data_IF_825851974681
#
_entry.id   IF_825851974681
#
_cell.length_a   1.000
_cell.length_b   1.000
_cell.length_c   1.000
_cell.angle_alpha   90.00
_cell.angle_beta   90.00
_cell.angle_gamma   90.00
#
_symmetry.space_group_name_H-M   'P 1'
#
loop_
_entity.id
_entity.type
_entity.pdbx_description
1 polymer ?
#
# COMPACT_ATOMS: atom_id res chain seq x y z
N UNK A 1 -31.74 72.90 -23.07
CA UNK A 1 -31.11 72.62 -24.40
C UNK A 1 -29.94 72.86 -24.76
N UNK A 2 -29.59 71.88 -25.24
CA UNK A 2 -28.17 71.35 -25.61
C UNK A 2 -26.74 71.56 -24.43
N UNK A 3 -26.35 70.20 -24.72
CA UNK A 3 -25.65 69.57 -23.80
C UNK A 3 -23.72 69.52 -24.79
N UNK A 4 -23.12 69.45 -23.70
CA UNK A 4 -22.09 69.28 -24.15
C UNK A 4 -21.09 68.39 -22.94
N UNK A 5 -20.78 66.95 -22.66
CA UNK A 5 -20.13 66.48 -22.12
C UNK A 5 -18.33 67.07 -22.33
N UNK A 6 -17.87 66.83 -21.67
CA UNK A 6 -15.87 66.77 -21.63
C UNK A 6 -15.54 65.78 -20.29
N UNK A 7 -14.39 65.16 -21.37
CA UNK A 7 -14.14 63.65 -20.99
C UNK A 7 -12.80 64.01 -21.00
N UNK A 8 -12.27 62.73 -19.44
CA UNK A 8 -10.62 62.79 -19.45
C UNK A 8 -9.68 63.06 -18.32
N UNK A 9 -8.66 62.46 -17.75
CA UNK A 9 -8.40 60.87 -17.69
C UNK A 9 -7.98 60.03 -16.27
N UNK A 10 -7.83 59.35 -16.47
CA UNK A 10 -7.75 57.97 -15.04
C UNK A 10 -6.16 57.84 -14.96
N UNK A 11 -5.30 57.34 -14.15
CA UNK A 11 -4.12 57.02 -13.57
C UNK A 11 -3.95 55.80 -14.14
N UNK A 12 -2.53 55.82 -14.95
CA UNK A 12 -2.21 54.23 -15.72
C UNK A 12 -1.67 53.08 -14.77
N UNK A 13 -2.09 52.58 -14.41
CA UNK A 13 -1.05 51.12 -14.07
C UNK A 13 0.02 50.78 -15.08
N UNK A 14 1.23 50.54 -14.14
CA UNK A 14 2.36 50.25 -14.98
C UNK A 14 2.12 48.38 -14.38
N UNK A 15 1.54 47.87 -14.95
CA UNK A 15 0.88 46.46 -15.38
C UNK A 15 2.98 45.88 -15.89
N UNK A 16 3.93 45.37 -15.12
CA UNK A 16 5.00 44.64 -15.33
C UNK A 16 4.64 43.41 -16.02
N UNK A 17 4.31 43.68 -17.74
CA UNK A 17 4.58 42.31 -17.97
C UNK A 17 5.49 40.97 -17.97
N UNK A 18 5.11 39.93 -17.00
CA UNK A 18 5.36 38.72 -16.66
C UNK A 18 5.50 37.90 -18.22
N UNK A 19 6.94 37.83 -18.95
CA UNK A 19 7.00 36.86 -20.07
C UNK A 19 6.49 35.46 -19.71
N UNK A 20 6.29 34.92 -20.59
CA UNK A 20 5.96 33.29 -20.26
C UNK A 20 6.60 32.41 -20.88
N UNK A 21 7.50 32.14 -19.87
CA UNK A 21 8.56 31.11 -20.45
C UNK A 21 8.23 29.93 -20.31
N UNK A 22 8.46 28.94 -21.03
CA UNK A 22 8.10 28.06 -21.26
C UNK A 22 7.77 26.29 -20.49
N UNK A 23 6.26 26.09 -20.75
CA UNK A 23 6.26 24.61 -19.94
C UNK A 23 7.87 23.47 -19.95
N UNK A 24 8.53 23.74 -18.93
CA UNK A 24 9.79 22.45 -18.81
C UNK A 24 8.48 21.17 -19.26
N UNK A 25 8.66 20.66 -20.28
CA UNK A 25 8.23 18.96 -21.19
C UNK A 25 9.65 18.55 -21.19
N UNK A 26 10.05 17.77 -20.91
CA UNK A 26 11.37 16.66 -20.66
C UNK A 26 12.41 17.16 -19.78
N UNK A 27 12.63 15.82 -18.92
CA UNK A 27 12.70 13.97 -19.17
C UNK A 27 12.84 13.22 -18.12
N UNK A 28 12.05 12.17 -18.14
CA UNK A 28 12.35 11.20 -18.67
C UNK A 28 11.62 10.07 -18.80
N UNK A 29 11.47 9.88 -19.77
CA UNK A 29 11.13 8.27 -20.33
C UNK A 29 12.18 7.24 -19.68
N UNK A 30 12.43 7.47 -18.90
CA UNK A 30 13.28 6.33 -18.32
C UNK A 30 12.64 4.99 -18.20
N UNK A 31 13.30 3.56 -18.48
CA UNK A 31 13.15 2.70 -18.91
C UNK A 31 11.26 2.13 -18.50
N UNK A 32 10.84 1.84 -19.41
CA UNK A 32 9.59 0.35 -19.18
C UNK A 32 9.68 -0.14 -18.05
N UNK A 33 10.22 -0.09 -17.05
CA UNK A 33 10.51 -0.96 -15.72
C UNK A 33 8.91 -0.96 -15.13
N UNK A 34 8.57 -2.03 -14.99
CA UNK A 34 7.47 -2.69 -14.67
C UNK A 34 7.27 -1.67 -13.44
N UNK A 35 6.13 -1.00 -12.64
CA UNK A 35 6.49 -0.33 -11.31
C UNK A 35 6.57 -1.46 -10.05
N UNK A 36 7.86 -1.79 -10.15
CA UNK A 36 8.16 -2.47 -8.61
C UNK A 36 7.36 -1.42 -7.49
N UNK A 37 6.71 -2.60 -6.43
CA UNK A 37 6.13 -1.84 -5.47
C UNK A 37 7.27 -2.23 -4.36
N UNK A 38 7.42 -1.19 -3.95
CA UNK A 38 8.29 -0.62 -2.47
C UNK A 38 7.94 -0.47 -1.69
N UNK A 39 8.18 -1.65 -0.52
CA UNK A 39 7.60 -1.41 0.92
C UNK A 39 8.73 -1.29 1.86
N UNK A 40 8.66 -0.13 2.76
CA UNK A 40 9.58 0.30 3.28
C UNK A 40 8.92 -0.05 4.66
N UNK A 41 10.29 -1.03 5.76
CA UNK A 41 10.58 -1.79 6.63
C UNK A 41 11.46 -0.86 7.48
N UNK A 42 11.33 -0.20 9.03
CA UNK A 42 11.56 0.38 9.77
C UNK A 42 11.90 -0.62 10.76
N UNK A 43 12.92 -0.54 12.06
CA UNK A 43 13.02 -1.44 13.25
C UNK A 43 13.90 -0.37 14.11
N UNK A 44 13.23 0.43 15.42
CA UNK A 44 13.06 1.27 16.32
C UNK A 44 13.12 0.04 17.35
N UNK A 45 14.69 0.23 18.38
CA UNK A 45 14.35 -0.59 18.99
C UNK A 45 13.21 0.06 20.27
N UNK A 46 13.04 -0.85 21.06
CA UNK A 46 11.83 -1.18 21.95
C UNK A 46 10.49 -0.05 21.79
N UNK A 47 10.40 0.71 20.42
CA UNK A 47 9.35 1.91 20.11
C UNK A 47 8.38 1.18 19.37
N UNK A 48 9.41 0.84 17.84
CA UNK A 48 8.47 0.75 16.87
C UNK A 48 9.27 -0.36 16.10
N UNK A 49 8.03 -1.34 15.51
CA UNK A 49 8.76 -2.54 14.73
C UNK A 49 7.91 -2.55 13.49
N UNK A 50 8.62 -2.33 12.06
CA UNK A 50 7.78 -2.38 11.39
C UNK A 50 8.54 -3.36 10.03
N UNK A 51 7.86 -5.00 9.75
CA UNK A 51 7.98 -5.87 9.45
C UNK A 51 7.52 -6.71 8.51
N UNK A 52 7.83 -7.45 7.61
CA UNK A 52 7.25 -8.39 6.75
C UNK A 52 6.71 -9.92 7.69
N UNK A 53 5.47 -9.72 7.75
CA UNK A 53 5.19 -11.68 8.71
C UNK A 53 5.53 -12.65 7.32
N UNK A 54 4.63 -12.44 5.66
CA UNK A 54 5.21 -13.27 4.69
C UNK A 54 5.75 -12.52 3.39
N UNK A 55 5.57 -12.70 2.58
CA UNK A 55 6.28 -12.45 1.01
C UNK A 55 7.86 -12.39 0.92
N UNK A 56 7.70 -12.80 -0.47
CA UNK A 56 9.18 -12.93 -0.70
C UNK A 56 9.45 -12.05 -1.54
N UNK A 57 10.64 -10.92 -0.47
CA UNK A 57 10.95 -9.90 -1.56
C UNK A 57 11.27 -9.99 -2.92
N UNK A 58 11.71 -9.66 -4.03
CA UNK A 58 12.63 -9.85 -4.70
C UNK A 58 14.14 -9.15 -4.77
N UNK A 59 13.87 -8.09 -4.43
CA UNK A 59 15.26 -7.60 -3.63
C UNK A 59 14.96 -6.72 -2.00
N UNK A 60 16.11 -6.83 -1.34
CA UNK A 60 16.01 -5.69 0.10
C UNK A 60 17.04 -4.70 -0.25
N UNK A 61 16.81 -3.82 -0.34
CA UNK A 61 17.77 -2.20 -0.04
C UNK A 61 17.65 -1.68 0.97
N UNK A 62 18.83 -2.07 2.00
CA UNK A 62 19.63 -1.47 3.23
C UNK A 62 19.43 -0.16 3.05
N UNK A 63 18.28 0.69 3.64
CA UNK A 63 18.96 1.96 3.57
C UNK A 63 19.65 2.54 4.49
N UNK A 64 19.57 1.93 6.02
CA UNK A 64 20.16 2.52 7.08
C UNK A 64 20.19 1.56 8.21
N UNK A 65 21.00 1.16 8.96
CA UNK A 65 21.02 0.39 10.44
C UNK A 65 19.91 -0.29 10.82
N UNK A 66 18.99 0.43 10.64
CA UNK A 66 17.32 0.71 11.23
C UNK A 66 16.30 0.63 10.10
N UNK A 67 16.34 0.88 8.87
CA UNK A 67 15.64 0.82 7.63
C UNK A 67 15.63 -0.08 6.69
N UNK A 68 15.16 -0.75 5.91
CA UNK A 68 15.53 -1.23 4.75
C UNK A 68 13.77 -1.24 3.98
N UNK A 69 14.21 -1.39 2.69
CA UNK A 69 13.29 -1.89 1.49
C UNK A 69 12.98 -3.24 0.48
N UNK A 70 11.79 -3.28 0.67
CA UNK A 70 11.77 -4.63 0.33
C UNK A 70 11.17 -4.48 -0.77
N UNK A 71 11.85 -4.35 -2.14
CA UNK A 71 10.69 -4.42 -3.41
C UNK A 71 10.29 -5.94 -3.79
N UNK A 72 9.31 -6.17 -4.84
CA UNK A 72 8.10 -6.88 -4.71
C UNK A 72 7.82 -6.59 -6.37
N UNK A 73 7.93 -8.31 -6.77
CA UNK A 73 7.32 -7.80 -8.39
C UNK A 73 5.72 -7.59 -8.01
N UNK A 74 5.70 -6.95 -9.77
CA UNK A 74 3.95 -7.06 -9.52
C UNK A 74 3.10 -8.21 -8.91
N UNK A 75 1.82 -8.34 -9.00
CA UNK A 75 0.77 -9.37 -8.22
C UNK A 75 1.48 -9.92 -7.01
N UNK A 76 2.75 -10.16 -6.42
CA UNK A 76 3.14 -10.12 -5.24
C UNK A 76 2.31 -10.02 -4.03
N UNK A 77 2.17 -11.28 -3.43
CA UNK A 77 1.35 -10.93 -2.07
C UNK A 77 2.15 -11.16 -0.78
N UNK A 78 2.26 -9.74 -0.07
CA UNK A 78 2.95 -10.28 1.69
C UNK A 78 2.04 -9.29 2.42
N UNK A 79 2.63 -9.41 4.03
CA UNK A 79 2.06 -9.40 4.86
C UNK A 79 3.17 -8.47 5.54
N UNK A 80 2.68 -7.03 5.87
CA UNK A 80 2.89 -6.17 6.75
C UNK A 80 2.50 -6.09 8.76
N UNK A 81 3.48 -6.04 9.21
CA UNK A 81 2.97 -5.50 10.66
C UNK A 81 3.81 -4.77 11.32
N UNK A 82 2.86 -4.08 11.61
CA UNK A 82 3.46 -2.65 12.61
C UNK A 82 3.26 -3.05 13.73
N UNK A 83 4.12 -3.22 14.74
CA UNK A 83 3.85 -2.95 16.60
C UNK A 83 4.32 -1.15 16.79
N UNK A 84 4.44 -0.30 17.51
CA UNK A 84 4.34 0.36 17.87
C UNK A 84 3.74 0.85 19.48
N UNK A 85 5.13 0.86 20.53
CA UNK A 85 4.75 1.16 21.79
C UNK A 85 4.97 2.62 21.89
N UNK A 86 4.04 3.64 22.74
CA UNK A 86 3.98 4.52 23.12
C UNK A 86 4.15 4.97 24.30
N UNK A 87 5.00 5.60 25.25
CA UNK A 87 5.47 6.30 26.54
C UNK A 87 4.36 6.33 27.43
N UNK A 88 3.27 5.89 26.66
CA UNK A 88 1.80 6.23 27.72
C UNK A 88 1.32 5.15 27.88
N UNK A 89 2.19 4.12 27.24
CA UNK A 89 1.21 2.53 27.63
C UNK A 89 0.23 2.22 26.42
N UNK A 90 0.93 2.74 25.89
CA UNK A 90 -0.54 2.15 24.65
C UNK A 90 0.27 1.54 23.78
N UNK A 91 0.38 0.38 23.46
CA UNK A 91 0.31 -0.74 22.19
C UNK A 91 -0.25 -1.00 20.96
N UNK A 92 0.41 -0.16 19.73
CA UNK A 92 -0.89 -0.36 18.42
C UNK A 92 -0.13 -1.57 17.61
N UNK A 93 -0.92 -2.42 17.75
CA UNK A 93 -0.75 -3.15 17.01
C UNK A 93 -1.76 -3.18 15.65
N UNK A 94 -0.98 -3.51 14.29
CA UNK A 94 -1.57 -3.88 13.00
C UNK A 94 -1.18 -4.24 12.12
N UNK A 95 -1.83 -5.39 11.35
CA UNK A 95 -1.82 -5.89 10.34
C UNK A 95 -2.39 -5.73 9.13
N UNK A 96 -1.40 -5.85 8.03
CA UNK A 96 -2.07 -4.94 6.68
C UNK A 96 -1.42 -6.39 5.49
N UNK A 97 -2.48 -7.37 5.40
CA UNK A 97 -2.22 -7.85 3.86
C UNK A 97 -2.29 -7.27 2.62
N UNK A 98 -1.42 -7.20 1.58
CA UNK A 98 -1.69 -6.01 0.66
C UNK A 98 -1.43 -7.49 -0.92
N UNK A 99 -1.24 -6.54 -2.06
CA UNK A 99 -0.92 -7.53 -3.36
C UNK A 99 -0.19 -6.05 -3.82
N UNK A 100 1.38 -6.13 -4.46
CA UNK A 100 2.06 -5.28 -5.31
C UNK A 100 1.30 -5.12 -6.24
N UNK A 101 0.46 -3.75 -6.82
CA UNK A 101 -0.46 -3.55 -7.73
C UNK A 101 0.82 -3.35 -9.36
N UNK A 102 -0.09 -3.77 -10.54
CA UNK A 102 0.56 -3.52 -11.96
C UNK A 102 0.36 -1.73 -11.62
N UNK A 103 0.43 -1.21 -13.18
CA UNK A 103 0.35 0.04 -13.14
C UNK A 103 -1.26 0.31 -13.49
N UNK A 104 -1.95 -0.87 -13.98
CA UNK A 104 -3.31 -0.71 -14.11
C UNK A 104 -3.95 -1.00 -13.17
N UNK A 105 -3.53 -1.66 -12.13
CA UNK A 105 -4.91 -1.87 -11.06
C UNK A 105 -4.78 -0.50 -10.23
N UNK A 106 -6.17 -0.78 -9.41
CA UNK A 106 -6.61 0.50 -8.48
C UNK A 106 -5.70 0.30 -7.53
N UNK A 107 -4.45 0.79 -6.88
CA UNK A 107 -3.87 0.90 -6.30
C UNK A 107 -4.36 1.99 -5.13
N UNK A 108 -4.03 1.56 -3.82
CA UNK A 108 -4.39 2.26 -2.21
C UNK A 108 -2.65 2.77 -1.82
N UNK A 109 -2.60 4.14 -1.77
CA UNK A 109 -1.91 4.78 -1.56
C UNK A 109 -1.62 4.45 0.22
N UNK A 110 -0.54 3.93 0.60
CA UNK A 110 -0.30 3.42 1.86
C UNK A 110 1.25 3.53 2.40
N UNK A 111 1.38 4.59 3.48
CA UNK A 111 2.36 5.13 3.91
C UNK A 111 3.33 4.10 3.99
N UNK A 112 4.54 4.42 3.22
CA UNK A 112 5.31 3.38 3.45
C UNK A 112 5.29 2.85 2.07
N UNK A 113 4.57 2.49 1.28
CA UNK A 113 4.55 1.39 -0.15
C UNK A 113 4.14 2.50 -1.29
N UNK A 114 5.13 2.62 -2.39
CA UNK A 114 5.40 3.18 -3.38
C UNK A 114 5.14 2.60 -4.32
N UNK A 115 4.36 2.48 -5.67
CA UNK A 115 3.73 3.39 -6.11
C UNK A 115 2.59 3.15 -4.97
N UNK A 116 2.04 2.33 -4.37
CA UNK A 116 0.52 1.95 -3.77
C UNK A 116 0.75 0.00 -4.00
N UNK A 117 -0.20 -0.15 -3.25
CA UNK A 117 -0.73 -1.84 -3.00
C UNK A 117 -2.33 -1.79 -3.36
N UNK A 118 -2.77 -2.89 -3.35
CA UNK A 118 -4.21 -3.61 -3.48
C UNK A 118 -4.05 -4.01 -1.63
N UNK A 119 -4.88 -3.23 -1.07
CA UNK A 119 -5.22 -3.62 0.48
C UNK A 119 -6.46 -4.76 0.17
N UNK A 120 -5.96 -6.14 0.75
CA UNK A 120 -6.88 -7.12 0.87
C UNK A 120 -7.48 -7.12 2.28
N UNK A 121 -6.43 -7.26 3.25
CA UNK A 121 -6.87 -7.32 5.16
C UNK A 121 -6.31 -6.16 5.90
N UNK A 122 -6.62 -5.32 5.93
CA UNK A 122 -6.61 -4.83 7.04
C UNK A 122 -6.72 -4.35 8.34
N UNK A 123 -6.06 -4.78 9.72
CA UNK A 123 -6.76 -5.28 10.89
C UNK A 123 -6.14 -4.37 12.02
N UNK A 124 -6.54 -4.19 13.37
CA UNK A 124 -5.46 -3.12 14.58
C UNK A 124 -6.60 -3.71 15.35
N UNK A 125 -5.56 -3.64 16.40
CA UNK A 125 -5.93 -4.00 17.93
C UNK A 125 -5.34 -5.73 17.93
N UNK A 126 -4.29 -5.91 19.28
CA UNK A 126 -3.77 -7.27 19.80
C UNK A 126 -4.56 -8.71 19.27
N UNK A 127 -6.04 -8.39 19.67
CA UNK A 127 -6.53 -9.84 19.66
C UNK A 127 -6.95 -9.93 18.30
N UNK A 128 -7.37 -8.75 17.40
CA UNK A 128 -7.69 -9.14 15.94
C UNK A 128 -6.37 -9.47 15.13
N UNK A 129 -5.36 -9.02 15.21
CA UNK A 129 -3.99 -9.07 14.85
C UNK A 129 -3.45 -10.70 15.04
N UNK A 130 -3.94 -10.99 16.38
CA UNK A 130 -3.81 -12.61 16.56
C UNK A 130 -4.86 -13.63 16.23
N UNK A 131 -5.78 -13.10 15.92
CA UNK A 131 -6.89 -14.12 15.42
C UNK A 131 -6.20 -14.16 13.96
N UNK A 132 -5.77 -13.21 13.05
CA UNK A 132 -5.49 -13.37 11.74
C UNK A 132 -4.25 -14.22 11.42
N UNK A 133 -3.23 -13.46 12.54
CA UNK A 133 -2.02 -14.27 12.41
C UNK A 133 -2.06 -16.52 12.77
N UNK A 134 -3.11 -16.55 13.73
CA UNK A 134 -3.00 -18.40 13.84
C UNK A 134 -4.12 -18.74 12.40
N UNK A 135 -4.74 -17.66 11.52
CA UNK A 135 -5.05 -18.13 10.04
C UNK A 135 -4.00 -18.27 9.68
N UNK A 136 -2.82 -17.09 9.24
CA UNK A 136 -1.68 -17.41 9.00
C UNK A 136 -1.06 -18.69 8.98
N UNK A 137 -0.91 -19.14 10.50
CA UNK A 137 0.08 -20.37 10.87
C UNK A 137 -0.81 -21.70 10.09
N UNK A 138 -2.11 -21.60 10.41
CA UNK A 138 -2.95 -22.76 10.15
C UNK A 138 -2.77 -22.80 8.39
N UNK A 139 -2.54 -22.06 7.76
CA UNK A 139 -1.87 -22.20 6.44
C UNK A 139 -0.95 -22.78 6.31
N UNK A 140 0.03 -22.22 6.87
CA UNK A 140 1.41 -22.74 6.83
C UNK A 140 1.51 -24.44 7.69
N UNK A 141 0.55 -24.56 8.05
CA UNK A 141 0.96 -25.63 8.36
C UNK A 141 0.18 -26.45 7.68
N UNK A 142 -0.78 -26.35 6.64
CA UNK A 142 -1.01 -27.15 5.31
C UNK A 142 0.44 -26.96 4.40
N UNK A 143 1.21 -26.36 4.93
CA UNK A 143 2.27 -26.55 3.64
C UNK A 143 2.22 -25.51 2.83
N UNK A 144 1.09 -24.65 2.64
CA UNK A 144 1.42 -23.61 1.52
C UNK A 144 1.39 -22.60 2.21
N UNK A 145 2.06 -21.44 1.25
CA UNK A 145 2.59 -20.34 1.40
C UNK A 145 1.72 -19.17 1.46
N UNK A 146 1.75 -18.51 2.09
CA UNK A 146 0.60 -17.44 2.50
C UNK A 146 0.20 -16.58 1.85
N UNK A 147 1.56 -16.01 0.97
CA UNK A 147 1.80 -15.62 -0.32
C UNK A 147 1.34 -15.82 -1.40
N UNK A 148 0.90 -17.64 -1.56
CA UNK A 148 0.35 -18.07 -2.70
C UNK A 148 -1.35 -18.34 -2.50
N UNK A 149 -2.04 -17.72 -0.85
CA UNK A 149 -3.08 -18.03 -0.52
C UNK A 149 -4.16 -16.91 -1.68
N UNK A 150 -5.19 -17.48 -2.37
CA UNK A 150 -6.13 -16.48 -2.86
C UNK A 150 -6.52 -14.78 -2.46
N UNK A 151 -5.96 -13.86 -2.96
CA UNK A 151 -6.84 -12.82 -2.84
C UNK A 151 -8.22 -12.26 -2.17
N UNK A 152 -8.78 -13.46 -3.28
CA UNK A 152 -10.60 -13.37 -2.48
C UNK A 152 -10.92 -13.93 -1.42
N UNK A 153 -9.94 -14.61 -0.40
CA UNK A 153 -10.07 -15.63 0.74
C UNK A 153 -9.72 -14.44 1.85
N UNK A 154 -8.53 -13.55 1.28
CA UNK A 154 -7.84 -12.61 2.22
C UNK A 154 -9.27 -12.00 2.56
N UNK A 155 -9.58 -10.82 1.60
CA UNK A 155 -10.74 -9.82 1.41
C UNK A 155 -12.07 -10.75 1.94
N UNK A 156 -12.60 -12.24 2.18
CA UNK A 156 -13.25 -12.49 3.06
C UNK A 156 -13.21 -12.82 3.97
N UNK A 157 -11.74 -13.00 5.02
CA UNK A 157 -11.34 -12.68 5.88
C UNK A 157 -11.40 -11.37 6.51
N UNK A 158 -11.18 -10.08 5.87
CA UNK A 158 -11.36 -8.83 6.38
C UNK A 158 -12.55 -8.55 6.82
N UNK A 159 -13.74 -8.99 5.78
CA UNK A 159 -14.58 -8.68 5.53
C UNK A 159 -15.61 -9.39 7.05
N UNK A 160 -15.28 -10.68 7.11
CA UNK A 160 -15.67 -11.41 8.06
C UNK A 160 -15.08 -10.99 10.21
N UNK A 161 -13.87 -10.50 9.88
CA UNK A 161 -13.56 -9.85 10.67
C UNK A 161 -13.68 -8.33 11.09
N UNK A 162 -14.65 -7.22 10.86
CA UNK A 162 -15.24 -6.02 10.61
C UNK A 162 -16.50 -6.66 10.94
N UNK A 163 -17.34 -8.39 10.29
CA UNK A 163 -18.77 -7.91 10.52
C UNK A 163 -18.45 -8.97 12.29
N UNK A 164 -17.16 -9.25 12.43
CA UNK A 164 -17.36 -9.80 13.91
C UNK A 164 -17.71 -11.78 14.30
N UNK A 165 -17.63 -11.72 12.21
CA UNK A 165 -18.09 -13.45 12.12
C UNK A 165 -16.54 -14.22 12.43
N UNK A 166 -17.66 -15.72 12.55
CA UNK A 166 -16.46 -16.51 12.27
C UNK A 166 -15.41 -16.71 11.23
N UNK A 167 -14.04 -16.59 11.71
CA UNK A 167 -12.96 -16.77 10.44
C UNK A 167 -13.44 -17.83 9.75
N UNK A 168 -13.26 -17.77 8.52
CA UNK A 168 -13.37 -18.62 7.26
C UNK A 168 -11.73 -19.63 7.63
N UNK A 169 -12.56 -20.88 7.24
CA UNK A 169 -10.93 -21.83 6.87
C UNK A 169 -10.67 -21.61 6.11
N UNK A 170 -9.04 -22.32 5.17
CA UNK A 170 -8.59 -22.16 4.54
C UNK A 170 -7.94 -23.48 4.08
N UNK A 171 -8.31 -24.62 2.86
CA UNK A 171 -8.30 -25.16 2.89
C UNK A 171 -7.92 -25.48 1.70
N UNK A 172 -6.73 -27.11 1.56
CA UNK A 172 -5.93 -27.41 0.39
C UNK A 172 -6.62 -27.69 -1.00
N UNK A 173 -8.32 -27.71 -0.79
CA UNK A 173 -9.12 -28.09 -1.96
C UNK A 173 -9.36 -26.97 -2.49
N UNK A 174 -9.65 -25.97 -1.69
CA UNK A 174 -9.79 -24.05 -1.99
C UNK A 174 -8.73 -23.59 -2.74
N UNK A 175 -7.99 -23.96 -2.17
CA UNK A 175 -6.11 -23.48 -2.68
C UNK A 175 -6.42 -24.04 -4.32
N UNK A 176 -6.35 -25.52 -4.44
CA UNK A 176 -6.30 -26.12 -5.82
C UNK A 176 -7.13 -25.79 -6.53
N UNK A 177 -8.54 -25.32 -6.14
CA UNK A 177 -9.31 -24.93 -7.24
C UNK A 177 -9.34 -23.07 -7.74
N UNK A 178 -8.56 -22.61 -6.65
CA UNK A 178 -8.00 -21.35 -7.03
C UNK A 178 -6.75 -21.62 -8.04
N UNK A 179 -5.90 -22.69 -8.00
CA UNK A 179 -4.86 -22.58 -8.95
C UNK A 179 -5.39 -23.07 -10.05
N UNK A 180 -6.29 -23.44 -10.27
CA UNK A 180 -6.57 -24.12 -11.43
C UNK A 180 -7.58 -23.00 -12.21
N UNK A 181 -8.21 -22.22 -11.30
CA UNK A 181 -8.83 -20.81 -11.61
C UNK A 181 -8.17 -19.61 -12.23
N UNK A 182 -6.28 -19.80 -11.94
CA UNK A 182 -5.51 -18.72 -12.48
C UNK A 182 -4.66 -19.15 -13.16
N UNK A 183 -4.89 -20.40 -13.81
CA UNK A 183 -4.12 -21.06 -14.65
C UNK A 183 -5.10 -20.96 -16.25
N UNK A 184 -6.46 -20.58 -15.47
CA UNK A 184 -7.16 -20.47 -16.98
C UNK A 184 -7.07 -18.53 -17.34
N UNK A 185 -6.88 -18.86 -18.96
CA UNK A 185 -6.70 -17.36 -19.56
C UNK A 185 -7.93 -16.63 -19.38
#
# INVERSE_FOLDING_TARGET
MTASASSAPAPVAFAATAAPSPPLLAHATGPTSTPLTRVSLAFLEHRFKLYLRFGEPARTLRLDRWRSLAVFMPNAMFCRIRWQSTDYGTVRWQLMVMQACTPLDAAQRIPGVQPGARLLLHTEGENQVRAVLERIDAIEALGIAPSAASPAYWRTLANRLAARLPLPEYTAERHAGWLIGRALP
#
